data_IF_565319193723
#
_entry.id   IF_565319193723
#
_cell.length_a   1.000
_cell.length_b   1.000
_cell.length_c   1.000
_cell.angle_alpha   90.00
_cell.angle_beta   90.00
_cell.angle_gamma   90.00
#
_symmetry.space_group_name_H-M   'P 1'
#
loop_
_entity.id
_entity.type
_entity.pdbx_description
1 polymer ?
#
# COMPACT_ATOMS: atom_id res chain seq x y z
N UNK A 1 11.63 21.05 28.23
CA UNK A 1 12.68 21.13 27.29
C UNK A 1 12.47 20.87 25.68
N UNK A 2 11.95 18.93 25.96
CA UNK A 2 12.18 18.38 25.20
C UNK A 2 10.91 18.62 24.34
N UNK A 3 9.89 18.88 24.48
CA UNK A 3 8.83 19.44 24.24
C UNK A 3 8.47 20.77 22.79
N UNK A 4 9.36 21.57 23.18
CA UNK A 4 9.72 22.57 22.30
C UNK A 4 11.00 22.38 21.52
N UNK A 5 11.57 21.37 21.22
CA UNK A 5 12.47 21.49 20.17
C UNK A 5 11.41 19.90 19.08
N UNK A 6 10.11 19.46 19.65
CA UNK A 6 9.25 18.55 19.11
C UNK A 6 8.13 19.66 18.04
N UNK A 7 7.62 20.81 18.57
CA UNK A 7 7.05 21.98 17.63
C UNK A 7 8.21 22.66 16.57
N UNK A 8 9.12 22.83 17.24
CA UNK A 8 10.17 23.54 15.94
C UNK A 8 10.80 22.91 15.10
N UNK A 9 10.75 21.06 15.44
CA UNK A 9 10.85 20.34 14.06
C UNK A 9 9.38 20.52 13.20
N UNK A 10 8.60 20.58 13.74
CA UNK A 10 6.82 20.34 13.40
C UNK A 10 6.97 21.25 12.29
N UNK A 11 7.15 22.83 12.75
CA UNK A 11 7.24 24.03 12.32
C UNK A 11 8.24 24.16 11.02
N UNK A 12 10.12 23.38 11.17
CA UNK A 12 10.92 23.61 10.37
C UNK A 12 10.64 22.53 8.83
N UNK A 13 9.73 21.61 9.43
CA UNK A 13 9.24 20.91 8.15
C UNK A 13 7.97 20.90 7.00
N UNK A 14 6.97 22.03 8.09
CA UNK A 14 6.32 22.44 7.21
C UNK A 14 6.40 24.25 6.86
N UNK A 15 7.66 24.62 6.90
CA UNK A 15 7.80 26.32 6.72
C UNK A 15 8.93 25.94 4.87
N UNK A 16 9.69 24.45 4.80
CA UNK A 16 10.18 24.37 3.78
C UNK A 16 9.88 23.48 3.15
N UNK A 17 8.60 22.96 3.32
CA UNK A 17 7.67 21.92 1.92
C UNK A 17 6.83 22.95 1.48
N UNK A 18 6.57 24.06 1.70
CA UNK A 18 7.03 25.16 0.50
C UNK A 18 8.78 24.81 -0.43
N UNK A 19 7.94 23.51 -1.32
CA UNK A 19 8.79 23.57 -2.66
C UNK A 19 8.72 24.49 -3.58
N UNK A 20 9.77 24.96 -3.87
CA UNK A 20 9.50 26.38 -4.27
C UNK A 20 8.59 25.88 -5.77
N UNK A 21 7.34 26.39 -6.12
CA UNK A 21 6.44 26.73 -7.42
C UNK A 21 7.40 26.88 -8.67
N UNK A 22 9.06 26.35 -8.27
CA UNK A 22 9.76 27.45 -9.48
C UNK A 22 10.17 26.13 -10.00
N UNK A 23 9.53 25.32 -10.71
CA UNK A 23 10.25 24.18 -11.20
C UNK A 23 9.14 23.66 -12.79
N UNK A 24 8.94 23.94 -14.35
CA UNK A 24 8.67 23.68 -14.87
C UNK A 24 9.13 21.97 -14.84
N UNK A 25 8.33 21.25 -15.31
CA UNK A 25 8.99 19.51 -15.29
C UNK A 25 10.03 19.70 -15.95
N UNK A 26 11.28 19.83 -16.15
CA UNK A 26 12.22 19.93 -17.18
C UNK A 26 12.85 18.38 -17.68
N UNK A 27 12.65 17.43 -16.79
CA UNK A 27 12.47 16.25 -17.67
C UNK A 27 11.48 16.46 -19.13
N UNK A 28 12.01 15.92 -19.69
CA UNK A 28 11.52 15.64 -21.26
C UNK A 28 10.55 14.03 -20.84
N UNK A 29 9.45 13.88 -20.39
CA UNK A 29 9.02 12.61 -20.42
C UNK A 29 9.13 12.19 -21.52
N UNK A 30 9.15 12.66 -22.71
CA UNK A 30 9.09 11.77 -23.72
C UNK A 30 10.14 11.86 -24.53
N UNK A 31 11.70 12.05 -24.50
CA UNK A 31 12.46 11.65 -25.09
C UNK A 31 13.65 11.56 -24.05
N UNK A 32 13.45 11.71 -22.89
CA UNK A 32 14.60 11.34 -21.97
C UNK A 32 14.95 10.68 -20.97
N UNK A 33 14.39 8.80 -21.92
CA UNK A 33 14.38 7.87 -21.09
C UNK A 33 16.14 7.66 -21.08
N UNK A 34 16.66 8.56 -20.15
CA UNK A 34 17.83 7.63 -19.86
C UNK A 34 17.43 6.28 -19.25
N UNK A 35 17.93 5.02 -19.66
CA UNK A 35 17.64 3.63 -19.56
C UNK A 35 18.83 3.46 -17.78
N UNK A 36 19.24 3.92 -17.54
CA UNK A 36 20.38 3.77 -16.44
C UNK A 36 19.68 4.13 -15.04
N UNK A 37 18.81 4.68 -14.76
CA UNK A 37 18.61 4.67 -13.33
C UNK A 37 17.35 3.55 -13.19
N UNK A 38 16.86 2.75 -13.65
CA UNK A 38 15.38 1.77 -14.25
C UNK A 38 15.31 0.03 -14.19
N UNK A 39 17.24 -0.22 -14.32
CA UNK A 39 17.56 -1.84 -14.33
C UNK A 39 18.53 -2.44 -13.80
N UNK A 40 19.19 -1.28 -12.27
CA UNK A 40 20.47 -1.81 -11.89
C UNK A 40 20.39 -3.23 -11.33
N UNK A 41 20.85 -3.94 -11.45
CA UNK A 41 21.55 -4.79 -11.16
C UNK A 41 21.71 -4.91 -9.62
N UNK A 42 21.51 -5.91 -8.48
CA UNK A 42 21.81 -5.59 -7.10
C UNK A 42 23.22 -5.53 -7.34
N UNK A 43 24.34 -6.17 -8.25
CA UNK A 43 25.62 -6.12 -8.63
C UNK A 43 26.36 -4.46 -8.59
N UNK A 44 25.26 -3.75 -9.64
CA UNK A 44 26.16 -2.32 -9.85
C UNK A 44 25.69 -1.58 -8.62
N UNK A 45 25.13 -1.95 -7.39
CA UNK A 45 25.14 -1.11 -6.11
C UNK A 45 26.45 -0.69 -5.32
N UNK A 46 27.54 -1.46 -6.04
CA UNK A 46 28.79 -0.76 -5.25
C UNK A 46 29.65 0.14 -6.09
N UNK A 47 29.21 1.06 -6.87
CA UNK A 47 29.59 2.06 -7.93
C UNK A 47 28.87 3.32 -7.45
N UNK A 48 27.21 2.69 -7.24
CA UNK A 48 26.54 4.20 -7.10
C UNK A 48 27.03 4.69 -5.00
N UNK A 49 27.43 4.10 -4.43
CA UNK A 49 28.07 4.03 -3.40
C UNK A 49 28.96 4.89 -3.33
N UNK A 50 29.79 5.71 -4.58
CA UNK A 50 30.74 6.52 -4.38
C UNK A 50 30.46 8.16 -5.00
N UNK A 51 28.90 8.47 -4.97
CA UNK A 51 28.34 9.70 -5.17
C UNK A 51 28.48 10.39 -3.71
N UNK A 52 29.53 11.52 -3.61
CA UNK A 52 29.49 12.62 -2.96
C UNK A 52 28.68 13.04 -1.46
N UNK A 53 27.47 12.95 -2.55
CA UNK A 53 25.99 13.30 -1.63
C UNK A 53 24.97 11.98 -1.58
N UNK A 54 24.70 11.37 -0.60
CA UNK A 54 24.14 10.32 -0.99
C UNK A 54 22.65 10.95 -0.49
N UNK A 55 22.24 12.17 -0.50
CA UNK A 55 20.68 12.95 -0.54
C UNK A 55 20.75 13.00 -2.35
N UNK A 56 21.48 13.31 -2.77
CA UNK A 56 21.11 13.77 -4.02
C UNK A 56 19.96 12.77 -5.00
N UNK A 57 20.15 11.68 -4.64
CA UNK A 57 19.40 10.52 -5.66
C UNK A 57 18.30 10.98 -5.08
N UNK A 58 18.05 10.89 -3.87
CA UNK A 58 16.26 11.16 -3.27
C UNK A 58 15.99 12.19 -3.59
N UNK A 59 16.71 13.48 -3.82
CA UNK A 59 16.17 14.35 -4.36
C UNK A 59 15.42 14.12 -5.47
N UNK A 60 16.77 13.66 -6.41
CA UNK A 60 15.94 13.36 -8.08
C UNK A 60 15.13 12.67 -8.16
N UNK A 61 15.15 11.46 -6.95
CA UNK A 61 13.73 10.66 -6.83
C UNK A 61 12.65 11.49 -7.07
N UNK A 62 12.80 11.86 -5.74
CA UNK A 62 11.14 12.90 -5.29
C UNK A 62 10.95 13.68 -6.74
N UNK A 63 12.03 14.62 -7.77
CA UNK A 63 11.63 15.45 -8.39
C UNK A 63 10.78 15.07 -9.66
N UNK A 64 11.17 13.77 -10.10
CA UNK A 64 10.65 12.40 -10.80
C UNK A 64 9.64 12.35 -10.73
N UNK A 65 9.01 11.61 -9.48
CA UNK A 65 7.72 11.55 -8.87
C UNK A 65 6.98 12.34 -9.20
N UNK A 66 7.53 13.58 -8.53
CA UNK A 66 6.52 14.83 -9.17
C UNK A 66 6.21 15.03 -10.20
N UNK A 67 7.22 14.70 -11.31
CA UNK A 67 7.04 15.29 -12.85
C UNK A 67 5.91 14.15 -13.14
N UNK A 68 5.98 13.31 -12.72
CA UNK A 68 4.62 11.71 -12.77
C UNK A 68 3.51 12.36 -12.42
N UNK A 69 3.19 12.94 -11.42
CA UNK A 69 2.32 13.37 -10.89
C UNK A 69 1.26 14.44 -11.65
N UNK A 70 2.30 14.97 -12.32
CA UNK A 70 2.06 16.31 -13.14
C UNK A 70 1.56 15.68 -14.43
N UNK A 71 1.78 14.38 -14.93
CA UNK A 71 1.79 14.24 -16.43
C UNK A 71 0.28 12.87 -16.54
N UNK A 72 0.17 13.14 -17.87
CA UNK A 72 -1.11 12.39 -18.24
C UNK A 72 -0.51 10.52 -18.04
N UNK A 73 -1.96 9.61 -17.27
CA UNK A 73 -1.48 8.21 -16.87
C UNK A 73 -1.11 7.78 -17.87
N UNK A 74 -0.64 8.23 -19.24
CA UNK A 74 -0.50 7.59 -20.51
C UNK A 74 1.25 7.78 -20.75
N UNK A 75 1.37 9.11 -20.34
CA UNK A 75 3.03 9.47 -20.19
C UNK A 75 3.64 9.44 -18.76
N UNK A 76 3.02 9.34 -17.92
CA UNK A 76 3.25 8.64 -16.47
C UNK A 76 3.63 7.07 -16.41
N UNK A 77 3.00 6.03 -17.02
CA UNK A 77 2.94 5.11 -17.32
C UNK A 77 4.05 4.22 -18.04
N UNK A 78 4.36 5.58 -19.27
CA UNK A 78 5.98 4.97 -19.97
C UNK A 78 6.81 5.63 -19.14
N UNK A 79 6.85 6.45 -18.89
CA UNK A 79 8.44 6.80 -17.85
C UNK A 79 8.64 6.28 -16.74
N UNK A 80 7.16 5.21 -16.25
CA UNK A 80 7.44 4.53 -15.05
C UNK A 80 6.75 2.81 -15.39
N UNK A 81 7.37 2.40 -15.53
CA UNK A 81 6.77 1.10 -15.67
C UNK A 81 7.32 -0.45 -15.02
N UNK A 82 7.52 0.06 -13.27
CA UNK A 82 8.19 -1.19 -12.74
C UNK A 82 7.18 -2.64 -12.91
N UNK A 83 6.49 -2.67 -13.41
CA UNK A 83 5.43 -3.33 -13.65
C UNK A 83 5.29 -4.27 -14.82
N UNK A 84 5.84 -3.87 -15.58
CA UNK A 84 6.00 -4.20 -17.10
C UNK A 84 4.39 -4.31 -17.59
N UNK A 85 3.39 -3.27 -17.20
CA UNK A 85 2.35 -3.39 -17.75
C UNK A 85 1.72 -3.71 -19.37
N UNK A 86 0.86 -4.06 -19.43
CA UNK A 86 0.56 -4.53 -20.99
C UNK A 86 -0.18 -3.12 -21.23
N UNK A 87 0.42 -2.01 -21.80
CA UNK A 87 -0.24 -0.85 -21.95
C UNK A 87 0.58 -0.10 -20.68
N UNK A 88 1.95 0.76 -21.27
CA UNK A 88 2.48 1.95 -20.51
C UNK A 88 1.70 2.85 -20.21
N UNK A 89 0.47 2.58 -19.00
CA UNK A 89 -0.40 3.41 -18.45
C UNK A 89 -0.20 3.53 -16.79
N UNK A 90 -0.09 4.69 -16.10
CA UNK A 90 -0.33 4.42 -14.88
C UNK A 90 -2.10 4.79 -14.46
N UNK A 91 -2.54 4.80 -15.26
CA UNK A 91 -4.10 4.56 -14.58
C UNK A 91 -3.95 2.76 -14.55
N UNK A 92 -5.13 2.99 -13.42
CA UNK A 92 -5.86 1.46 -13.03
C UNK A 92 -6.36 0.67 -14.25
N UNK A 93 -6.52 -0.47 -14.70
CA UNK A 93 -7.47 -1.41 -15.35
C UNK A 93 -8.60 -1.29 -14.37
N UNK A 94 -9.02 -0.96 -13.66
CA UNK A 94 -9.72 -1.67 -12.39
C UNK A 94 -10.92 -0.49 -12.51
N UNK A 95 -12.11 -0.32 -12.43
CA UNK A 95 -13.05 0.63 -12.50
C UNK A 95 -14.35 0.49 -11.07
N UNK A 96 -14.80 1.41 -10.09
CA UNK A 96 -15.65 1.12 -9.64
C UNK A 96 -15.24 0.77 -8.14
N UNK A 97 -16.46 0.04 -7.64
CA UNK A 97 -16.09 -0.92 -6.49
C UNK A 97 -15.34 -2.06 -5.99
N UNK A 98 -15.55 -2.47 -6.66
CA UNK A 98 -14.77 -3.67 -6.71
C UNK A 98 -14.81 -4.98 -6.14
N UNK A 99 -16.35 -5.26 -5.70
CA UNK A 99 -16.26 -6.57 -4.93
C UNK A 99 -16.14 -7.64 -5.50
N UNK A 100 -16.71 -7.40 -6.66
CA UNK A 100 -16.44 -8.81 -7.56
C UNK A 100 -15.13 -9.00 -7.60
N UNK A 101 -14.32 -8.52 -7.92
CA UNK A 101 -13.09 -8.48 -8.62
C UNK A 101 -11.91 -8.93 -7.00
N UNK A 102 -12.46 -8.65 -5.86
CA UNK A 102 -12.36 -8.59 -4.22
C UNK A 102 -12.15 -10.02 -4.28
N UNK A 103 -13.52 -10.56 -4.57
CA UNK A 103 -13.96 -11.81 -4.10
C UNK A 103 -13.42 -13.05 -5.56
N UNK A 104 -12.85 -12.34 -6.08
CA UNK A 104 -12.92 -12.90 -7.58
C UNK A 104 -11.18 -13.76 -7.26
N UNK A 105 -10.58 -12.27 -6.36
CA UNK A 105 -9.05 -12.78 -6.32
C UNK A 105 -8.73 -12.90 -5.05
N UNK A 106 -9.55 -13.70 -4.42
CA UNK A 106 -9.16 -14.04 -3.14
C UNK A 106 -9.08 -13.08 -1.49
N UNK A 107 -9.59 -11.75 -1.91
CA UNK A 107 -9.50 -10.72 -0.82
C UNK A 107 -10.96 -11.25 -0.06
N UNK A 108 -10.48 -11.12 1.30
CA UNK A 108 -11.23 -11.11 2.73
C UNK A 108 -11.37 -10.20 2.94
N UNK A 109 -12.53 -9.82 3.86
CA UNK A 109 -12.38 -8.46 4.94
C UNK A 109 -12.05 -9.33 6.30
N UNK A 110 -11.57 -8.78 7.24
CA UNK A 110 -11.08 -9.61 8.29
C UNK A 110 -11.93 -8.62 8.94
N UNK A 111 -11.94 -8.85 10.64
CA UNK A 111 -12.88 -8.01 11.29
C UNK A 111 -11.25 -6.77 12.25
N UNK A 112 -11.96 -5.60 11.98
CA UNK A 112 -11.38 -4.78 12.40
C UNK A 112 -12.32 -3.96 13.68
N UNK A 113 -11.48 -3.84 15.02
CA UNK A 113 -11.86 -3.14 15.59
C UNK A 113 -12.28 -1.18 15.19
N UNK A 114 -13.31 -1.00 14.80
CA UNK A 114 -13.33 0.43 14.72
C UNK A 114 -13.30 1.69 15.56
N UNK A 115 -13.12 1.23 16.95
CA UNK A 115 -12.82 2.03 18.21
C UNK A 115 -11.69 2.17 18.57
N UNK A 116 -10.57 0.82 18.19
CA UNK A 116 -9.23 1.01 18.35
C UNK A 116 -8.47 1.52 17.39
N UNK A 117 -8.87 0.73 16.51
CA UNK A 117 -8.20 0.97 14.85
C UNK A 117 -8.61 2.19 14.20
N UNK A 118 -9.43 2.41 14.34
CA UNK A 118 -10.31 4.32 13.87
C UNK A 118 -10.66 5.47 13.78
N UNK A 119 -9.72 5.64 15.12
CA UNK A 119 -9.70 6.52 16.36
C UNK A 119 -8.15 7.15 15.89
N UNK A 120 -7.75 8.18 15.02
CA UNK A 120 -6.24 8.82 14.98
C UNK A 120 -5.46 9.51 15.63
N UNK A 121 -6.34 10.03 17.16
CA UNK A 121 -5.91 10.53 18.28
C UNK A 121 -4.62 9.87 18.76
N UNK A 122 -4.13 9.10 18.55
CA UNK A 122 -2.80 8.07 18.62
C UNK A 122 -1.51 8.75 18.48
N UNK A 123 -0.52 8.32 18.94
CA UNK A 123 0.76 8.52 19.40
C UNK A 123 1.84 8.74 17.42
N UNK A 124 0.56 8.42 16.96
CA UNK A 124 1.30 7.99 15.30
C UNK A 124 1.77 9.79 14.95
N UNK A 125 0.96 10.75 15.46
CA UNK A 125 0.81 12.05 15.23
C UNK A 125 -0.18 12.41 13.58
N UNK A 126 -0.40 11.19 13.08
CA UNK A 126 -2.01 11.29 12.34
C UNK A 126 -2.90 12.71 12.81
N UNK A 127 -3.06 12.03 13.95
CA UNK A 127 -4.33 12.79 14.80
C UNK A 127 -4.18 14.41 14.86
N UNK A 128 -2.73 14.89 15.03
CA UNK A 128 -2.37 16.59 15.03
C UNK A 128 -2.70 16.78 13.72
N UNK A 129 -2.06 16.19 12.20
CA UNK A 129 -1.82 16.08 11.09
C UNK A 129 -3.72 16.45 10.74
N UNK A 130 -4.43 15.62 11.13
CA UNK A 130 -5.74 15.98 10.70
C UNK A 130 -6.27 16.86 11.22
N UNK A 131 -6.19 17.11 12.63
CA UNK A 131 -6.44 18.33 12.97
C UNK A 131 -6.12 19.49 12.34
N UNK A 132 -5.17 19.78 12.26
CA UNK A 132 -4.67 20.76 11.58
C UNK A 132 -5.00 20.97 9.96
N UNK A 133 -5.58 20.24 9.71
CA UNK A 133 -6.48 20.60 8.23
C UNK A 133 -7.98 20.64 8.67
N UNK A 134 -8.26 20.45 9.67
CA UNK A 134 -9.85 20.27 9.79
C UNK A 134 -10.36 19.18 9.87
N UNK A 135 -9.85 18.00 10.04
CA UNK A 135 -10.51 17.02 9.44
C UNK A 135 -10.55 16.24 10.47
N UNK A 136 -11.58 15.77 10.94
CA UNK A 136 -12.44 14.63 12.12
C UNK A 136 -10.94 13.36 12.47
N UNK A 137 -11.13 13.29 13.49
CA UNK A 137 -9.75 11.98 13.94
C UNK A 137 -10.86 10.93 14.62
N UNK A 138 -11.99 11.05 14.65
CA UNK A 138 -12.54 10.05 15.42
C UNK A 138 -13.06 8.71 14.62
N UNK A 139 -13.70 7.83 14.70
CA UNK A 139 -14.15 6.92 13.94
C UNK A 139 -16.29 6.77 14.29
N UNK A 140 -16.31 6.52 13.30
CA UNK A 140 -18.30 7.16 12.62
C UNK A 140 -18.65 6.30 14.29
N UNK A 141 -18.25 4.88 14.87
CA UNK A 141 -19.04 4.51 16.14
C UNK A 141 -19.07 5.49 17.10
N UNK A 142 -18.02 6.28 16.99
CA UNK A 142 -18.05 7.29 17.83
C UNK A 142 -18.02 9.22 17.80
N UNK A 143 -19.45 8.87 16.48
CA UNK A 143 -19.54 10.10 15.53
C UNK A 143 -18.94 10.81 15.00
N UNK A 144 -17.74 10.22 14.69
CA UNK A 144 -17.01 10.89 14.04
C UNK A 144 -17.06 10.28 12.48
N UNK A 145 -15.72 10.87 11.39
CA UNK A 145 -16.07 10.44 9.76
C UNK A 145 -15.39 9.42 9.65
N UNK A 146 -14.48 8.57 10.50
CA UNK A 146 -13.66 7.47 10.00
C UNK A 146 -14.46 6.55 9.93
N UNK A 147 -13.99 5.58 8.79
CA UNK A 147 -14.20 4.05 8.24
C UNK A 147 -13.40 3.56 8.05
N UNK A 148 -12.63 1.76 8.75
CA UNK A 148 -11.39 1.26 8.87
C UNK A 148 -11.72 -0.33 8.32
N UNK A 149 -10.89 -0.42 7.44
CA UNK A 149 -10.72 -1.45 6.66
C UNK A 149 -9.62 -2.60 7.02
N UNK A 150 -9.92 -3.84 6.84
CA UNK A 150 -9.04 -4.77 7.23
C UNK A 150 -9.52 -5.79 6.07
N UNK A 151 -8.21 -5.86 4.90
CA UNK A 151 -8.32 -6.41 3.70
C UNK A 151 -7.24 -7.28 3.30
N UNK A 152 -7.90 -8.52 3.19
CA UNK A 152 -6.43 -9.73 3.49
C UNK A 152 -6.28 -10.57 2.46
N UNK A 153 -5.57 -11.26 1.85
CA UNK A 153 -5.19 -12.37 0.68
C UNK A 153 -4.80 -13.57 1.43
N UNK A 154 -5.43 -13.38 2.19
CA UNK A 154 -6.11 -15.23 2.87
C UNK A 154 -7.51 -15.21 3.72
N UNK A 155 -8.15 -16.20 4.48
CA UNK A 155 -8.84 -16.12 4.99
C UNK A 155 -8.51 -16.55 6.42
N UNK A 156 -8.69 -15.57 7.43
CA UNK A 156 -8.25 -15.68 8.40
C UNK A 156 -9.75 -16.70 9.65
N UNK A 157 -10.49 -16.90 8.77
CA UNK A 157 -11.70 -18.27 9.55
C UNK A 157 -11.81 -19.49 8.87
N UNK A 158 -10.22 -19.44 7.58
CA UNK A 158 -10.49 -20.76 6.96
C UNK A 158 -9.83 -22.20 8.15
N UNK A 159 -10.31 -23.30 7.82
CA UNK A 159 -10.12 -24.37 9.23
C UNK A 159 -10.49 -25.56 8.34
N UNK A 160 -9.90 -26.51 8.82
CA UNK A 160 -10.00 -27.97 8.04
C UNK A 160 -10.05 -29.04 9.52
N UNK A 161 -10.24 -30.01 9.18
CA UNK A 161 -9.85 -31.46 9.88
C UNK A 161 -9.23 -31.14 11.45
N UNK A 162 -8.16 -30.56 11.32
CA UNK A 162 -6.80 -30.72 11.92
C UNK A 162 -7.06 -29.16 12.44
N UNK A 163 -7.81 -27.87 12.45
CA UNK A 163 -8.19 -26.88 12.81
C UNK A 163 -7.45 -25.56 11.77
N UNK A 164 -7.57 -24.33 12.64
CA UNK A 164 -7.02 -23.30 11.18
C UNK A 164 -6.00 -23.55 10.09
N UNK A 165 -6.02 -23.16 8.81
CA UNK A 165 -5.30 -23.54 7.90
C UNK A 165 -4.53 -22.24 7.69
N UNK A 166 -3.40 -22.12 8.35
CA UNK A 166 -2.49 -21.39 8.04
C UNK A 166 -2.35 -20.36 6.52
N UNK A 167 -1.97 -19.16 6.23
CA UNK A 167 -2.16 -18.62 5.07
C UNK A 167 -1.36 -19.51 3.97
N UNK A 168 -0.08 -20.18 4.32
CA UNK A 168 0.71 -20.56 3.64
C UNK A 168 0.47 -22.39 3.12
N UNK A 169 -0.78 -22.46 3.66
CA UNK A 169 -2.00 -23.88 3.42
C UNK A 169 -2.95 -23.31 2.97
N UNK A 170 -3.12 -22.07 2.56
CA UNK A 170 -4.57 -21.69 2.11
C UNK A 170 -4.09 -21.77 0.03
N UNK A 171 -5.06 -22.15 -0.32
CA UNK A 171 -5.13 -21.51 -1.93
C UNK A 171 -6.84 -21.88 -2.78
N UNK A 172 -6.79 -21.14 -3.36
CA UNK A 172 -8.23 -20.81 -4.76
C UNK A 172 -7.78 -21.09 -6.03
N UNK A 173 -8.82 -20.91 -6.26
CA UNK A 173 -9.48 -20.89 -7.29
C UNK A 173 -10.14 -20.09 -8.13
N UNK A 174 -10.02 -19.19 -9.27
CA UNK A 174 -10.50 -18.24 -9.65
C UNK A 174 -11.95 -18.54 -10.58
N UNK A 175 -13.07 -19.22 -9.48
CA UNK A 175 -14.29 -18.83 -9.53
C UNK A 175 -14.75 -19.47 -8.38
N UNK A 176 -15.43 -19.03 -7.41
CA UNK A 176 -16.95 -19.04 -6.76
C UNK A 176 -17.44 -20.27 -6.08
N UNK A 177 -16.29 -20.96 -5.27
CA UNK A 177 -17.30 -21.94 -4.32
C UNK A 177 -16.95 -21.50 -2.99
N UNK A 178 -17.66 -21.64 -1.62
CA UNK A 178 -17.91 -21.40 -0.64
C UNK A 178 -17.88 -22.43 0.10
N UNK A 179 -17.10 -22.82 1.05
CA UNK A 179 -17.40 -23.71 1.85
C UNK A 179 -17.08 -23.03 3.47
N UNK A 180 -18.35 -23.10 4.10
CA UNK A 180 -18.04 -23.79 5.40
C UNK A 180 -17.77 -23.21 6.62
N UNK A 181 -18.33 -22.55 7.55
CA UNK A 181 -18.65 -22.18 8.60
C UNK A 181 -17.02 -22.83 9.78
N UNK A 182 -16.42 -22.69 10.71
CA UNK A 182 -15.71 -23.25 11.07
C UNK A 182 -16.87 -24.53 12.08
N UNK A 183 -16.59 -25.61 12.19
CA UNK A 183 -16.94 -26.79 12.90
C UNK A 183 -16.26 -28.01 13.23
N UNK A 184 -15.34 -27.65 14.15
CA UNK A 184 -14.42 -28.26 14.91
C UNK A 184 -14.98 -30.02 14.98
N UNK A 185 -15.65 -30.70 14.33
CA UNK A 185 -15.45 -32.10 14.01
C UNK A 185 -15.58 -32.36 13.16
N UNK A 186 -14.12 -33.15 12.81
CA UNK A 186 -13.45 -34.03 12.15
C UNK A 186 -14.27 -34.77 11.41
N UNK A 187 -14.74 -34.91 10.17
CA UNK A 187 -14.47 -35.91 9.23
C UNK A 187 -14.57 -35.46 7.71
N UNK A 188 -13.15 -34.91 7.01
CA UNK A 188 -13.23 -34.46 6.00
C UNK A 188 -13.65 -35.59 5.00
N UNK A 189 -14.48 -35.45 4.12
CA UNK A 189 -14.76 -36.25 2.86
C UNK A 189 -14.10 -36.12 1.86
N UNK A 190 -13.80 -37.28 1.90
CA UNK A 190 -12.71 -37.54 0.06
C UNK A 190 -13.26 -36.79 -1.14
N UNK A 191 -13.93 -36.12 -1.08
CA UNK A 191 -14.43 -34.81 -1.84
C UNK A 191 -13.59 -33.36 -1.53
N UNK A 192 -13.54 -33.39 -1.03
CA UNK A 192 -12.37 -32.33 0.15
C UNK A 192 -10.96 -32.37 -0.49
N UNK A 193 -10.51 -33.35 -0.29
CA UNK A 193 -9.28 -34.21 -1.06
C UNK A 193 -8.86 -33.55 -2.43
N UNK A 194 -9.93 -34.20 -2.87
CA UNK A 194 -10.09 -34.33 -4.50
C UNK A 194 -10.32 -32.57 -5.02
N UNK A 195 -10.79 -31.81 -4.33
CA UNK A 195 -11.04 -30.41 -4.46
C UNK A 195 -9.17 -29.33 -4.38
N UNK A 196 -8.55 -30.05 -3.35
CA UNK A 196 -7.10 -29.28 -3.30
C UNK A 196 -6.05 -29.70 -4.67
N UNK A 197 -6.39 -30.94 -5.73
CA UNK A 197 -5.33 -31.21 -6.77
C UNK A 197 -6.16 -30.19 -7.79
N UNK A 198 -7.55 -29.39 -7.49
CA UNK A 198 -7.46 -28.32 -8.67
C UNK A 198 -7.22 -26.84 -8.33
N UNK A 199 -7.21 -26.17 -6.95
CA UNK A 199 -6.60 -25.26 -6.73
C UNK A 199 -5.07 -24.68 -7.15
N UNK A 200 -4.70 -23.73 -8.14
CA UNK A 200 -4.17 -23.18 -8.96
C UNK A 200 -3.35 -22.01 -8.24
N UNK A 201 -3.78 -21.35 -7.35
CA UNK A 201 -3.69 -20.08 -7.38
C UNK A 201 -3.32 -20.07 -5.46
N UNK A 202 -2.16 -19.55 -4.69
CA UNK A 202 -2.00 -19.43 -3.57
C UNK A 202 -2.29 -18.32 -2.83
N UNK A 203 -3.03 -18.18 -1.13
CA UNK A 203 -2.74 -16.98 -0.83
C UNK A 203 -1.18 -16.90 -0.72
N UNK A 204 -1.37 -15.27 -0.26
CA UNK A 204 0.40 -14.65 -0.39
C UNK A 204 0.25 -14.33 0.76
N UNK A 205 -0.69 -14.02 2.12
CA UNK A 205 -0.61 -13.36 3.04
C UNK A 205 -0.64 -11.39 2.90
N UNK A 206 -0.54 -11.26 1.82
CA UNK A 206 -0.85 -9.69 1.71
C UNK A 206 -2.01 -8.99 2.41
N UNK A 207 -1.83 -7.93 2.94
CA UNK A 207 -2.93 -7.25 3.05
C UNK A 207 -2.93 -5.70 3.21
N UNK A 208 -4.20 -5.08 3.79
CA UNK A 208 -3.97 -3.51 3.56
C UNK A 208 -5.28 -3.36 4.61
N UNK A 209 -4.26 -2.20 5.35
CA UNK A 209 -5.45 -1.63 6.72
C UNK A 209 -5.21 -0.21 6.41
N UNK A 210 -6.43 0.52 6.45
CA UNK A 210 -6.56 1.58 6.20
C UNK A 210 -7.64 2.36 6.67
N UNK A 211 -7.80 3.92 6.55
CA UNK A 211 -9.11 4.38 7.12
C UNK A 211 -9.32 5.44 5.80
N UNK A 212 -10.41 5.27 6.00
CA UNK A 212 -11.55 6.00 4.47
C UNK A 212 -12.45 7.27 5.48
N UNK A 213 -12.35 8.73 5.04
CA UNK A 213 -13.11 9.63 5.53
C UNK A 213 -13.28 10.41 4.50
N UNK A 214 -14.52 9.83 3.97
CA UNK A 214 -15.72 10.66 2.79
C UNK A 214 -15.95 11.91 2.63
N UNK A 215 -16.12 12.40 3.81
CA UNK A 215 -16.25 13.61 4.47
C UNK A 215 -15.50 14.58 4.53
N UNK A 216 -14.29 14.45 4.98
CA UNK A 216 -12.94 15.02 4.99
C UNK A 216 -12.36 14.78 4.16
N UNK A 217 -12.60 13.99 2.79
CA UNK A 217 -11.80 14.01 1.50
C UNK A 217 -10.21 13.05 2.08
N UNK A 218 -10.30 11.57 2.90
CA UNK A 218 -9.17 11.54 3.05
C UNK A 218 -8.53 10.37 3.40
N UNK A 219 -8.04 9.51 2.43
CA UNK A 219 -7.76 8.09 2.93
C UNK A 219 -6.68 7.78 3.73
N UNK A 220 -6.43 7.40 5.12
CA UNK A 220 -5.39 7.33 5.85
C UNK A 220 -4.94 5.59 5.47
N UNK A 221 -3.74 5.20 4.68
CA UNK A 221 -3.19 3.60 4.79
C UNK A 221 -2.48 3.67 6.37
N UNK A 222 -2.67 2.29 6.89
CA UNK A 222 -1.99 2.47 8.44
C UNK A 222 -0.72 1.50 8.24
N UNK A 223 -1.22 0.28 7.63
CA UNK A 223 -0.37 -0.50 7.70
C UNK A 223 -0.57 -1.26 6.15
N UNK A 224 0.30 -1.88 5.28
CA UNK A 224 0.32 -2.10 3.86
C UNK A 224 1.05 -3.46 3.62
N UNK A 225 0.70 -4.98 3.17
CA UNK A 225 1.98 -5.29 3.21
C UNK A 225 1.68 -5.82 1.35
N UNK A 226 1.92 -5.91 0.62
CA UNK A 226 2.17 -5.96 -0.67
C UNK A 226 2.00 -7.69 -0.92
N UNK A 227 1.09 -8.31 -1.95
CA UNK A 227 1.63 -9.56 -2.43
C UNK A 227 2.80 -10.02 -2.31
N UNK A 228 3.67 -9.36 -3.25
CA UNK A 228 5.05 -9.66 -3.66
C UNK A 228 5.60 -10.37 -1.90
N UNK A 229 5.65 -9.11 -1.22
CA UNK A 229 6.45 -9.24 -0.18
C UNK A 229 5.90 -9.89 0.70
N UNK A 230 4.33 -10.27 1.01
CA UNK A 230 3.92 -10.99 2.23
C UNK A 230 3.99 -12.21 1.08
N UNK A 231 4.08 -12.51 -0.01
CA UNK A 231 4.63 -13.83 -0.56
C UNK A 231 5.69 -14.42 -0.34
N UNK A 232 6.52 -13.52 -1.00
CA UNK A 232 8.14 -14.05 -0.55
C UNK A 232 8.95 -14.39 0.93
N UNK A 233 8.10 -13.96 1.97
CA UNK A 233 8.07 -14.15 3.19
C UNK A 233 7.80 -15.33 3.71
N UNK A 234 6.24 -15.58 3.12
CA UNK A 234 5.11 -16.58 3.37
C UNK A 234 6.04 -17.70 2.79
N UNK A 235 6.21 -18.07 1.37
CA UNK A 235 6.47 -18.92 0.50
C UNK A 235 7.99 -19.36 0.49
N UNK A 236 8.85 -18.39 1.08
CA UNK A 236 10.14 -19.11 1.76
C UNK A 236 11.21 -18.97 0.03
N UNK A 237 10.63 -17.56 -1.00
CA UNK A 237 11.15 -18.01 -2.38
C UNK A 237 10.79 -16.85 -3.13
N UNK A 238 11.51 -16.11 -3.95
CA UNK A 238 10.68 -14.65 -4.83
C UNK A 238 10.06 -15.11 -5.75
N UNK A 239 8.77 -14.59 -5.12
CA UNK A 239 7.51 -15.15 -6.39
C UNK A 239 7.54 -13.97 -7.95
N UNK A 240 7.61 -15.13 -8.71
CA UNK A 240 7.35 -14.81 -10.05
C UNK A 240 5.78 -13.76 -10.42
N UNK A 241 5.84 -12.74 -11.41
CA UNK A 241 4.74 -12.00 -11.22
C UNK A 241 3.07 -12.81 -11.83
N UNK A 242 4.10 -13.92 -12.48
CA UNK A 242 2.22 -14.85 -13.29
C UNK A 242 1.92 -15.62 -11.64
N UNK A 243 2.66 -16.12 -10.33
CA UNK A 243 2.11 -16.72 -9.60
C UNK A 243 1.34 -15.69 -8.36
N UNK A 244 1.30 -14.50 -8.81
CA UNK A 244 0.71 -13.19 -8.07
C UNK A 244 -0.97 -13.04 -8.42
N UNK A 245 -1.78 -12.68 -7.44
CA UNK A 245 -2.78 -12.35 -8.32
C UNK A 245 -2.88 -10.78 -8.82
N UNK A 246 -3.63 -11.20 -9.88
CA UNK A 246 -3.97 -10.05 -10.91
C UNK A 246 -4.55 -8.63 -10.76
N UNK A 247 -5.01 -8.86 -9.59
CA UNK A 247 -5.39 -7.51 -8.61
C UNK A 247 -4.91 -7.59 -7.00
N UNK A 248 -3.57 -6.73 -7.35
CA UNK A 248 -2.17 -6.65 -6.24
C UNK A 248 -2.44 -5.61 -6.06
N UNK A 249 -2.79 -4.63 -6.41
CA UNK A 249 -2.01 -3.24 -5.58
C UNK A 249 -2.95 -2.32 -4.79
N UNK A 250 -2.48 -2.38 -3.52
CA UNK A 250 -3.26 -2.00 -2.41
C UNK A 250 -3.47 -0.51 -2.78
N UNK A 251 -3.69 0.38 -3.81
CA UNK A 251 -4.02 1.16 -4.19
C UNK A 251 -5.17 1.38 -5.20
N UNK A 252 -5.74 0.02 -5.74
CA UNK A 252 -6.86 -0.26 -6.14
C UNK A 252 -8.14 -0.50 -5.16
N UNK A 253 -7.26 -1.34 -4.11
CA UNK A 253 -8.23 -1.65 -3.27
C UNK A 253 -8.68 -0.62 -2.65
N UNK A 254 -7.99 0.47 -1.85
CA UNK A 254 -8.37 1.40 -1.42
C UNK A 254 -9.64 2.63 -2.05
N UNK A 255 -8.63 2.07 -3.37
CA UNK A 255 -9.88 3.68 -4.34
C UNK A 255 -11.30 2.54 -4.32
N UNK A 256 -10.98 1.47 -4.13
CA UNK A 256 -12.52 0.22 -4.58
C UNK A 256 -12.94 0.79 -3.12
N UNK A 257 -12.78 0.94 -2.26
CA UNK A 257 -13.76 1.57 -1.05
C UNK A 257 -13.67 2.91 -1.09
N UNK A 258 -12.81 3.34 -1.31
CA UNK A 258 -13.55 5.29 -1.66
C UNK A 258 -14.61 5.19 -2.16
N UNK A 259 -14.72 4.43 -3.53
CA UNK A 259 -15.89 4.63 -4.25
C UNK A 259 -17.24 3.93 -3.86
N UNK A 260 -16.90 3.37 -3.03
CA UNK A 260 -18.37 2.66 -2.22
C UNK A 260 -19.44 3.66 -1.71
N UNK A 261 -19.06 4.48 -0.89
CA UNK A 261 -19.89 5.60 -0.49
C UNK A 261 -19.52 7.00 -1.31
N UNK A 262 -18.93 7.07 -2.29
CA UNK A 262 -18.30 8.13 -3.30
C UNK A 262 -18.20 7.97 -4.58
N UNK A 263 -18.87 8.05 -5.22
CA UNK A 263 -18.98 7.45 -6.50
C UNK A 263 -17.89 7.92 -7.74
N UNK A 264 -17.89 9.25 -7.11
CA UNK A 264 -16.06 10.09 -8.04
C UNK A 264 -15.17 10.64 -7.22
N UNK A 265 -14.13 10.05 -7.83
CA UNK A 265 -13.09 10.72 -7.06
C UNK A 265 -12.60 11.98 -5.74
N UNK A 266 -13.11 13.04 -6.78
CA UNK A 266 -13.05 14.45 -6.81
C UNK A 266 -13.10 15.05 -5.57
N UNK A 267 -13.90 14.43 -4.39
CA UNK A 267 -13.68 14.61 -3.08
C UNK A 267 -12.39 13.71 -2.40
N UNK A 268 -11.47 12.99 -3.25
CA UNK A 268 -10.37 12.60 -2.27
C UNK A 268 -9.53 14.03 -2.35
N UNK A 269 -9.19 14.82 -1.21
CA UNK A 269 -7.82 15.63 -0.90
C UNK A 269 -6.60 15.55 -0.20
N UNK A 270 -6.72 14.02 0.13
CA UNK A 270 -5.39 13.89 0.92
C UNK A 270 -5.54 12.29 1.42
N UNK A 271 -4.28 12.00 1.04
CA UNK A 271 -3.72 10.39 0.92
C UNK A 271 -2.63 10.79 2.15
N UNK A 272 -2.46 9.57 3.34
CA UNK A 272 -2.02 9.71 4.17
C UNK A 272 -1.22 8.19 4.64
N UNK A 273 0.20 8.18 4.09
CA UNK A 273 0.98 6.64 4.50
C UNK A 273 1.14 6.67 5.70
N UNK A 274 1.24 5.90 6.57
CA UNK A 274 1.72 5.62 7.91
C UNK A 274 2.36 4.20 7.97
N UNK A 275 3.45 4.59 8.86
CA UNK A 275 4.62 3.33 9.46
C UNK A 275 5.11 3.35 7.56
N UNK A 276 5.70 4.07 7.37
CA UNK A 276 6.26 3.38 5.83
C UNK A 276 7.86 3.15 6.19
N UNK A 277 7.65 1.72 6.36
CA UNK A 277 9.43 1.12 6.86
C UNK A 277 9.77 0.73 5.58
N UNK A 278 10.94 1.40 4.96
CA UNK A 278 11.77 0.89 4.16
C UNK A 278 13.29 1.23 4.67
N UNK A 279 14.09 0.09 4.39
CA UNK A 279 15.40 -0.03 4.46
C UNK A 279 15.94 1.13 4.13
N UNK A 280 16.29 1.89 3.22
CA UNK A 280 16.47 2.63 2.38
C UNK A 280 16.52 4.00 2.94
N UNK A 281 14.90 3.80 3.70
CA UNK A 281 14.50 5.33 4.01
C UNK A 281 14.91 5.36 5.49
N UNK A 282 15.34 4.37 6.38
CA UNK A 282 15.77 3.82 7.76
C UNK A 282 17.18 4.31 7.72
N UNK A 283 18.34 3.90 6.64
CA UNK A 283 19.74 4.46 6.17
C UNK A 283 19.83 5.76 5.33
N UNK A 284 18.60 6.43 5.61
CA UNK A 284 18.23 8.15 4.76
C UNK A 284 18.31 8.95 6.31
N UNK A 285 17.84 8.42 6.52
CA UNK A 285 17.34 8.89 8.44
C UNK A 285 18.52 9.06 9.28
N UNK A 286 19.04 7.89 9.02
CA UNK A 286 20.25 7.88 10.04
C UNK A 286 21.38 8.57 9.30
N UNK A 287 21.67 8.63 8.10
CA UNK A 287 22.33 9.52 7.61
C UNK A 287 22.45 11.12 7.99
N UNK A 288 21.39 11.33 7.86
CA UNK A 288 20.58 12.82 8.28
C UNK A 288 21.09 13.19 9.39
N UNK A 289 20.25 12.25 10.32
CA UNK A 289 20.81 12.51 12.00
C UNK A 289 22.26 12.24 12.54
N UNK A 290 23.11 11.26 11.70
CA UNK A 290 24.40 11.24 11.83
C UNK A 290 24.95 12.83 11.69
N UNK A 291 24.65 13.38 10.25
CA UNK A 291 25.16 14.32 10.05
C UNK A 291 24.94 15.93 10.60
N UNK A 292 23.94 15.78 11.63
CA UNK A 292 23.55 16.35 12.48
C UNK A 292 24.26 16.26 14.01
N UNK A 293 24.78 15.34 14.03
CA UNK A 293 25.30 15.07 15.35
C UNK A 293 24.02 14.30 16.61
N UNK A 294 22.99 13.50 15.98
CA UNK A 294 22.10 12.92 16.51
C UNK A 294 22.78 11.26 16.54
#
# INVERSE_FOLDING_TARGET
MVATAILAMLHLVYTKLTVARDSTCKVNINTDINTSLLSQDLSELSLLLESPNPLRKYVDKGGFLRCLLDATDAAAGRAWNPFARTLASARSPWTGTLENKLRKWYWKSSLYDQEEHCYFGSASGIGVALESLGLNKYPKVRGGHNTCYAIEHYDEDECDSEGEVPPEEQYYKEEGKSYRVCIVTAIATPRMRAMSELMTEKATGGYDRFGVNTIGGVIVAKNLESPFVAAESLWKNTPKLHELPEFRHGSDILLAYWLRDNPTPRQLRYYFANNIMNEDTLSLLYSILKSRGH
#
